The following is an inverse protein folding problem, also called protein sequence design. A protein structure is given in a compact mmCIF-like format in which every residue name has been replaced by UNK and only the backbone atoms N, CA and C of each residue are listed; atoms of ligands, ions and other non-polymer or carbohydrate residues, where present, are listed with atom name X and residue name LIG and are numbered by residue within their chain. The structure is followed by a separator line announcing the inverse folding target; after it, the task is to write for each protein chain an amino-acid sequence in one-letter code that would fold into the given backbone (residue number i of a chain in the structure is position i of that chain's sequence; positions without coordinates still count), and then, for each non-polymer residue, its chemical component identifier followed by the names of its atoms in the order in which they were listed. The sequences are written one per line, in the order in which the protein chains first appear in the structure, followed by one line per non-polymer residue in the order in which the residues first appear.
data_IF_846335729563
#
_entry.id   IF_846335729563
#
_cell.length_a   1.000
_cell.length_b   1.000
_cell.length_c   1.000
_cell.angle_alpha   90.00
_cell.angle_beta   90.00
_cell.angle_gamma   90.00
#
_symmetry.space_group_name_H-M   'P 1'
#
loop_
_entity.id
_entity.type
_entity.pdbx_description
1 polymer ?
#
# COMPACT_ATOMS: atom_id res chain seq x y z
N UNK A 1 -11.08 9.60 20.78
CA UNK A 1 -10.90 9.69 19.30
C UNK A 1 -10.58 8.44 18.77
N UNK A 2 -11.52 7.96 17.93
CA UNK A 2 -11.03 7.09 16.89
C UNK A 2 -11.03 8.17 15.33
N UNK A 3 -9.86 8.10 14.96
CA UNK A 3 -9.65 8.49 13.34
C UNK A 3 -8.78 7.75 12.24
N UNK A 4 -9.82 7.61 11.28
CA UNK A 4 -9.04 6.39 9.53
C UNK A 4 -9.63 7.37 8.88
N UNK A 5 -8.39 7.55 8.23
CA UNK A 5 -8.06 7.80 6.56
C UNK A 5 -7.79 7.07 5.82
N UNK A 6 -8.78 7.21 4.98
CA UNK A 6 -8.63 6.30 3.92
C UNK A 6 -8.97 6.76 2.31
N UNK A 7 -7.90 6.91 1.40
CA UNK A 7 -7.77 7.80 0.74
C UNK A 7 -7.74 9.48 1.02
N UNK A 8 -9.07 9.89 0.17
CA UNK A 8 -9.33 11.13 0.81
C UNK A 8 -10.70 11.19 1.55
N UNK A 9 -11.31 10.07 2.16
CA UNK A 9 -11.99 10.23 3.25
C UNK A 9 -11.19 10.22 4.59
N UNK A 10 -12.10 10.81 5.03
CA UNK A 10 -11.67 10.99 6.47
C UNK A 10 -13.11 10.42 7.90
N UNK A 11 -12.82 9.25 8.54
CA UNK A 11 -13.94 9.09 9.48
C UNK A 11 -13.33 9.03 10.95
N UNK A 12 -14.20 9.62 11.49
CA UNK A 12 -14.14 10.48 13.11
C UNK A 12 -14.87 9.54 13.80
N UNK A 13 -14.51 8.49 14.92
CA UNK A 13 -15.12 8.10 15.84
C UNK A 13 -15.21 8.99 16.86
N UNK A 14 -16.70 8.67 17.57
CA UNK A 14 -16.64 9.67 18.87
C UNK A 14 -16.18 8.56 19.91
N UNK A 15 -15.85 9.16 21.34
CA UNK A 15 -14.90 8.51 22.41
C UNK A 15 -16.12 7.19 22.69
N UNK A 16 -15.98 6.59 23.36
CA UNK A 16 -16.82 5.36 23.69
C UNK A 16 -17.57 5.89 25.04
N UNK A 17 -17.19 6.88 25.17
CA UNK A 17 -17.89 7.68 26.76
C UNK A 17 -18.85 8.09 26.57
N UNK A 18 -19.34 8.51 25.25
CA UNK A 18 -20.19 9.27 24.69
C UNK A 18 -20.87 8.35 23.89
N UNK A 19 -21.07 7.04 23.36
CA UNK A 19 -21.63 6.06 22.52
C UNK A 19 -22.65 5.30 23.61
N UNK A 20 -23.61 5.71 22.88
CA UNK A 20 -25.31 5.72 23.44
C UNK A 20 -26.53 6.69 23.03
N UNK A 21 -26.13 7.81 22.82
CA UNK A 21 -27.31 8.84 23.04
C UNK A 21 -27.16 9.24 21.06
N UNK A 22 -28.00 10.33 21.15
CA UNK A 22 -28.13 11.18 19.70
C UNK A 22 -26.55 12.02 19.87
N UNK A 23 -25.34 11.51 19.07
CA UNK A 23 -24.55 12.22 19.12
C UNK A 23 -24.80 13.44 17.99
N UNK A 24 -23.94 14.98 18.22
CA UNK A 24 -24.26 15.84 17.96
C UNK A 24 -22.95 16.41 17.38
N UNK A 25 -22.22 16.88 16.14
CA UNK A 25 -21.11 16.99 15.81
C UNK A 25 -21.20 18.80 15.71
N UNK A 26 -19.87 19.21 15.54
CA UNK A 26 -19.41 20.05 15.41
C UNK A 26 -18.21 20.94 14.75
N UNK A 27 -18.04 21.57 13.78
CA UNK A 27 -17.11 21.98 13.58
C UNK A 27 -16.69 23.46 13.85
N UNK A 28 -15.40 23.90 14.00
CA UNK A 28 -15.02 25.26 14.11
C UNK A 28 -16.26 26.13 15.02
N UNK A 29 -16.87 25.47 15.83
CA UNK A 29 -18.13 26.23 16.53
C UNK A 29 -19.45 26.02 16.25
N UNK A 30 -19.59 25.58 14.85
CA UNK A 30 -20.37 25.32 14.13
C UNK A 30 -21.06 24.18 13.98
N UNK A 31 -22.15 23.49 14.25
CA UNK A 31 -23.09 22.77 14.31
C UNK A 31 -23.05 22.16 13.13
N UNK A 32 -23.01 20.68 12.74
CA UNK A 32 -23.35 20.08 11.55
C UNK A 32 -24.49 19.68 11.42
N UNK A 33 -25.57 20.44 10.57
CA UNK A 33 -26.75 19.47 10.35
C UNK A 33 -26.86 17.86 10.12
N UNK A 34 -27.92 17.75 10.30
CA UNK A 34 -28.00 15.77 9.71
C UNK A 34 -26.39 14.64 10.31
N UNK A 35 -25.76 15.24 11.16
CA UNK A 35 -24.62 14.34 11.17
C UNK A 35 -24.89 13.83 12.75
N UNK A 36 -25.74 12.59 12.88
CA UNK A 36 -25.90 12.20 14.55
C UNK A 36 -25.47 10.98 14.39
N UNK A 37 -24.67 10.61 13.44
CA UNK A 37 -24.30 8.89 13.47
C UNK A 37 -22.92 9.32 14.92
N UNK A 38 -22.30 7.71 15.42
CA UNK A 38 -21.04 7.40 16.25
C UNK A 38 -20.08 7.88 15.20
N UNK A 39 -20.02 7.80 13.58
CA UNK A 39 -19.14 8.27 13.04
C UNK A 39 -19.30 9.46 12.20
N UNK A 40 -18.51 10.27 11.70
CA UNK A 40 -18.66 11.26 10.73
C UNK A 40 -17.70 10.98 10.15
N UNK A 41 -18.10 11.11 8.51
CA UNK A 41 -17.50 10.64 7.37
C UNK A 41 -17.45 11.96 6.58
N UNK A 42 -15.73 12.45 6.20
CA UNK A 42 -15.84 13.58 5.67
C UNK A 42 -15.31 13.17 4.29
N UNK A 43 -16.03 13.11 2.85
CA UNK A 43 -15.43 12.78 1.79
C UNK A 43 -14.47 13.69 1.11
N UNK A 44 -14.07 13.79 0.47
CA UNK A 44 -13.09 14.89 -0.06
C UNK A 44 -12.37 15.52 0.48
N UNK A 45 -11.60 14.82 1.39
CA UNK A 45 -11.24 15.75 2.28
C UNK A 45 -9.98 16.73 1.63
N UNK A 46 -10.26 18.77 2.25
CA UNK A 46 -9.21 19.20 1.65
C UNK A 46 -8.40 19.56 3.10
N UNK A 47 -7.20 19.19 3.06
CA UNK A 47 -6.72 20.25 4.08
C UNK A 47 -6.83 21.57 4.56
N UNK A 48 -7.38 22.13 3.49
CA UNK A 48 -7.49 24.02 3.90
C UNK A 48 -8.78 24.05 4.40
N UNK A 49 -9.75 23.42 4.08
CA UNK A 49 -10.99 23.32 4.06
C UNK A 49 -11.68 22.49 5.31
N UNK A 50 -11.43 21.32 5.65
CA UNK A 50 -11.49 19.92 6.61
C UNK A 50 -10.29 20.44 7.40
N UNK A 51 -9.75 21.10 7.50
CA UNK A 51 -8.80 20.97 8.68
C UNK A 51 -8.83 21.88 9.86
N UNK A 52 -8.90 21.99 11.32
CA UNK A 52 -10.26 22.34 12.12
C UNK A 52 -10.55 21.74 13.48
N UNK A 53 -11.21 22.58 14.37
CA UNK A 53 -11.87 21.65 15.47
C UNK A 53 -13.10 20.96 15.24
N UNK A 54 -12.95 19.54 15.48
CA UNK A 54 -14.55 19.01 15.80
C UNK A 54 -14.23 18.54 16.97
N UNK A 55 -15.68 18.90 17.40
CA UNK A 55 -16.37 18.44 18.64
C UNK A 55 -17.10 17.43 18.16
N UNK A 56 -17.14 16.30 19.29
CA UNK A 56 -18.89 15.37 19.60
C UNK A 56 -19.39 15.43 21.46
N UNK A 57 -20.32 15.52 20.97
CA UNK A 57 -21.57 15.83 22.18
C UNK A 57 -22.98 14.67 22.06
N UNK A 58 -23.35 14.59 23.28
CA UNK A 58 -24.81 13.80 23.83
C UNK A 58 -25.58 15.18 24.14
N UNK A 59 -26.97 14.74 23.59
CA UNK A 59 -27.78 15.65 24.86
C UNK A 59 -27.27 15.53 25.89
N UNK A 60 -26.92 14.29 26.29
CA UNK A 60 -26.90 14.05 28.06
C UNK A 60 -25.79 14.39 28.77
N UNK A 61 -24.48 14.29 27.99
CA UNK A 61 -23.37 15.11 28.41
C UNK A 61 -23.22 16.66 27.93
N UNK A 62 -23.44 17.27 29.43
CA UNK A 62 -22.31 18.95 29.17
C UNK A 62 -21.10 18.78 28.61
N UNK A 63 -20.26 17.71 28.91
CA UNK A 63 -19.21 17.65 28.52
C UNK A 63 -19.00 17.30 26.79
N UNK A 64 -18.53 18.64 25.94
CA UNK A 64 -18.32 18.62 24.86
C UNK A 64 -16.36 17.67 24.77
N UNK A 65 -16.29 16.60 24.05
CA UNK A 65 -14.96 16.37 23.73
C UNK A 65 -14.76 16.99 22.22
N UNK A 66 -13.30 17.30 22.41
CA UNK A 66 -12.72 18.05 21.03
C UNK A 66 -11.47 17.70 20.52
N UNK A 67 -11.03 17.74 19.17
CA UNK A 67 -10.47 17.05 18.53
C UNK A 67 -9.83 18.13 17.61
N UNK A 68 -8.74 18.30 17.94
CA UNK A 68 -7.81 19.00 16.13
C UNK A 68 -7.59 18.21 15.32
N UNK A 69 -8.51 18.22 14.42
CA UNK A 69 -7.56 17.70 12.99
C UNK A 69 -6.91 18.56 12.30
N UNK A 70 -6.02 17.91 11.92
CA UNK A 70 -4.93 18.44 10.57
C UNK A 70 -4.19 17.22 9.83
N UNK A 71 -5.04 17.09 8.73
CA UNK A 71 -4.66 15.71 7.99
C UNK A 71 -4.24 16.37 6.65
N UNK A 72 -3.54 16.07 6.33
CA UNK A 72 -2.56 15.87 4.38
C UNK A 72 -3.27 14.41 3.53
N UNK A 73 -5.17 14.54 3.20
CA UNK A 73 -5.17 13.14 2.12
C UNK A 73 -5.04 13.72 1.02
N UNK A 74 -4.46 12.42 -0.02
CA UNK A 74 -4.52 12.33 -1.39
C UNK A 74 -5.00 11.34 -2.04
N UNK A 75 -5.47 11.85 -2.90
CA UNK A 75 -6.13 10.62 -4.28
C UNK A 75 -4.68 9.88 -4.82
N UNK A 76 -4.84 9.01 -4.25
CA UNK A 76 -3.97 7.70 -5.19
C UNK A 76 -2.03 7.55 -4.26
N UNK A 77 -2.32 8.46 -3.20
CA UNK A 77 -1.12 8.38 -1.97
C UNK A 77 -1.29 7.18 -1.29
N UNK A 78 0.11 6.64 -1.84
CA UNK A 78 0.13 4.87 -0.66
C UNK A 78 1.17 5.66 0.03
N UNK A 79 0.62 5.08 1.84
CA UNK A 79 1.43 5.27 2.84
C UNK A 79 2.59 4.46 2.32
N UNK A 80 4.24 4.72 2.03
CA UNK A 80 5.39 4.33 1.93
C UNK A 80 5.77 3.67 3.27
N UNK A 81 5.05 2.72 3.76
CA UNK A 81 5.88 2.15 5.03
C UNK A 81 7.12 1.39 5.05
N UNK A 82 8.27 1.12 5.71
CA UNK A 82 9.12 0.92 5.91
C UNK A 82 9.57 -0.86 5.54
N UNK A 83 8.28 -1.36 6.23
CA UNK A 83 7.86 -2.59 5.72
C UNK A 83 7.53 -3.00 4.25
N UNK A 84 6.49 -2.39 3.48
CA UNK A 84 6.53 -2.27 2.48
C UNK A 84 7.59 -2.19 1.40
N UNK A 85 8.61 -0.52 1.27
CA UNK A 85 9.89 -0.62 0.75
C UNK A 85 10.60 -1.80 0.99
N UNK A 86 10.72 -2.24 1.93
CA UNK A 86 11.41 -3.41 2.22
C UNK A 86 11.11 -4.79 1.23
N UNK A 87 10.02 -5.29 0.92
CA UNK A 87 9.59 -5.59 0.22
C UNK A 87 9.49 -6.11 -1.04
N UNK A 88 9.40 -4.69 -1.35
CA UNK A 88 9.71 -4.37 -2.74
C UNK A 88 11.15 -4.59 -3.28
N UNK A 89 12.31 -4.28 -2.08
CA UNK A 89 13.81 -4.41 -2.59
C UNK A 89 13.62 -6.11 -2.13
N UNK A 90 13.10 -6.90 -1.59
CA UNK A 90 13.28 -8.10 -1.72
C UNK A 90 12.73 -8.84 -2.89
N UNK A 91 12.07 -8.76 -3.57
CA UNK A 91 11.15 -9.37 -4.20
C UNK A 91 12.20 -8.64 -5.60
N UNK A 92 12.45 -7.41 -5.98
CA UNK A 92 13.16 -7.23 -6.55
C UNK A 92 14.88 -8.11 -6.68
N UNK A 93 15.04 -8.42 -5.64
CA UNK A 93 16.31 -9.08 -5.06
C UNK A 93 16.02 -10.53 -5.49
N UNK A 94 15.10 -10.98 -5.65
CA UNK A 94 14.50 -12.60 -5.41
C UNK A 94 14.77 -12.66 -6.86
N UNK A 95 13.61 -11.78 -7.82
CA UNK A 95 13.48 -12.20 -9.29
C UNK A 95 14.59 -12.08 -9.86
N UNK A 96 15.62 -10.97 -9.58
CA UNK A 96 16.47 -11.10 -10.54
C UNK A 96 17.62 -12.01 -10.14
N UNK A 97 18.06 -12.16 -9.29
CA UNK A 97 18.73 -13.44 -8.99
C UNK A 97 17.48 -14.60 -9.42
N UNK A 98 16.57 -15.11 -9.08
CA UNK A 98 16.02 -15.80 -10.15
C UNK A 98 15.93 -15.75 -11.70
N UNK A 99 16.12 -15.19 -12.07
CA UNK A 99 16.60 -14.84 -13.56
C UNK A 99 17.43 -14.95 -13.76
N UNK A 100 18.78 -14.82 -13.04
CA UNK A 100 20.55 -14.66 -13.49
C UNK A 100 20.29 -16.31 -13.12
N UNK A 101 19.81 -17.21 -12.56
CA UNK A 101 19.94 -18.93 -11.96
C UNK A 101 19.01 -19.49 -13.36
N UNK A 102 18.00 -19.21 -13.52
CA UNK A 102 17.50 -19.61 -15.29
C UNK A 102 18.21 -19.64 -15.98
N UNK A 103 18.85 -18.29 -16.22
CA UNK A 103 19.69 -17.75 -17.79
C UNK A 103 21.02 -19.30 -17.18
N UNK A 104 21.62 -18.81 -16.52
CA UNK A 104 22.72 -20.04 -16.27
C UNK A 104 22.80 -21.32 -16.15
N UNK A 105 21.42 -21.39 -15.93
CA UNK A 105 20.90 -22.99 -15.80
C UNK A 105 21.13 -23.34 -18.00
N UNK A 106 20.68 -22.19 -18.24
CA UNK A 106 19.72 -22.19 -19.53
C UNK A 106 21.64 -22.54 -20.53
N UNK A 107 22.32 -21.37 -20.38
CA UNK A 107 23.03 -21.46 -20.93
C UNK A 107 24.30 -22.39 -20.75
N UNK A 108 24.46 -22.77 -19.58
CA UNK A 108 24.97 -24.33 -18.99
C UNK A 108 24.45 -25.96 -19.71
N UNK A 109 23.06 -25.62 -19.65
CA UNK A 109 22.54 -27.10 -20.05
C UNK A 109 22.67 -26.55 -21.79
N UNK A 110 22.82 -25.54 -22.48
CA UNK A 110 22.81 -25.47 -24.05
C UNK A 110 23.93 -25.58 -24.35
N UNK A 111 25.26 -25.66 -23.63
CA UNK A 111 26.75 -25.85 -23.54
C UNK A 111 26.80 -27.40 -23.77
N UNK A 112 26.05 -27.83 -22.59
CA UNK A 112 25.75 -29.74 -22.20
C UNK A 112 25.56 -30.08 -24.03
N UNK A 113 24.33 -29.77 -24.72
CA UNK A 113 23.93 -30.02 -25.61
C UNK A 113 24.39 -30.06 -27.06
N UNK A 114 25.77 -28.60 -27.22
CA UNK A 114 26.80 -28.65 -28.40
C UNK A 114 27.63 -29.73 -28.21
N UNK A 115 27.81 -30.16 -27.52
CA UNK A 115 28.89 -31.03 -27.31
C UNK A 115 28.43 -32.28 -27.86
N UNK A 116 27.13 -32.60 -29.12
CA UNK A 116 26.87 -33.97 -29.40
C UNK A 116 25.98 -33.34 -30.89
N UNK A 117 26.95 -32.56 -31.27
CA UNK A 117 26.60 -32.07 -32.84
C UNK A 117 28.16 -32.02 -33.57
N UNK A 118 28.48 -32.90 -34.65
CA UNK A 118 30.08 -32.59 -35.32
C UNK A 118 31.34 -33.00 -34.74
N UNK A 119 31.49 -34.29 -34.28
CA UNK A 119 32.53 -34.61 -35.33
C UNK A 119 32.00 -35.92 -35.86
N UNK A 120 31.89 -35.69 -37.12
CA UNK A 120 32.25 -36.01 -38.70
C UNK A 120 33.09 -36.92 -39.04
N UNK A 121 33.58 -38.08 -38.50
CA UNK A 121 34.83 -38.82 -39.12
C UNK A 121 34.99 -38.56 -40.92
N UNK A 122 35.18 -37.52 -41.15
CA UNK A 122 35.72 -37.54 -42.37
C UNK A 122 36.78 -37.14 -43.03
N UNK A 123 37.18 -37.57 -43.86
CA UNK A 123 38.66 -37.34 -44.88
C UNK A 123 40.10 -38.09 -43.94
N UNK A 124 40.62 -38.77 -44.96
CA UNK A 124 42.31 -39.29 -44.75
C UNK A 124 42.99 -40.50 -44.81
N UNK A 125 42.49 -41.39 -45.06
CA UNK A 125 42.84 -42.96 -45.33
C UNK A 125 43.74 -43.01 -46.38
N UNK A 126 45.31 -42.58 -46.66
CA UNK A 126 46.08 -42.72 -47.56
C UNK A 126 46.00 -44.48 -48.38
N UNK A 127 46.13 -44.65 -49.62
CA UNK A 127 46.00 -45.99 -49.94
C UNK A 127 47.37 -46.38 -50.03
N UNK A 128 48.17 -47.65 -49.28
CA UNK A 128 49.33 -48.74 -49.42
C UNK A 128 49.27 -49.38 -50.50
N UNK A 129 50.39 -48.64 -51.20
CA UNK A 129 50.67 -49.34 -52.95
C UNK A 129 51.87 -50.61 -52.33
N UNK A 130 51.57 -51.60 -53.04
CA UNK A 130 52.70 -52.87 -53.35
C UNK A 130 53.31 -53.70 -52.33
#
# INVERSE_FOLDING_TARGET
YGVSISGDLVELTCPEDLRGDSIKWEKDGKDLPNQNDEQLRLEEFSETENSGYYACYTSSSQEKSYLYLKARVCKNCVEVDLMAVVAIIVVDVCFTLGLLLIVYYWSKNRKANSMTVMRGTGAGGRPRGK
#
